data_IF_158314998470
#
_entry.id   IF_158314998470
#
_cell.length_a   1.000
_cell.length_b   1.000
_cell.length_c   1.000
_cell.angle_alpha   90.00
_cell.angle_beta   90.00
_cell.angle_gamma   90.00
#
_symmetry.space_group_name_H-M   'P 1'
#
loop_
_entity.id
_entity.type
_entity.pdbx_description
1 polymer ?
#
# COMPACT_ATOMS: atom_id res chain seq x y z
N UNK A 1 15.32 28.32 0.05
CA UNK A 1 13.65 27.55 0.53
C UNK A 1 13.66 26.00 -0.03
N UNK A 2 14.32 24.95 0.84
CA UNK A 2 14.18 24.18 0.37
C UNK A 2 12.32 23.34 0.37
N UNK A 3 12.14 23.57 -0.96
CA UNK A 3 10.51 22.94 -0.97
C UNK A 3 10.60 21.25 0.09
N UNK A 4 9.60 21.48 0.57
CA UNK A 4 9.36 20.45 1.59
C UNK A 4 8.81 19.30 0.53
N UNK A 5 9.31 17.87 0.76
CA UNK A 5 8.34 17.31 0.25
C UNK A 5 6.86 17.04 0.88
N UNK A 6 5.76 16.95 -0.37
CA UNK A 6 4.52 16.78 0.16
C UNK A 6 4.59 15.22 -0.49
N UNK A 7 3.91 14.01 0.77
CA UNK A 7 3.71 12.74 0.18
C UNK A 7 2.31 12.76 1.04
N UNK A 8 1.27 12.20 0.21
CA UNK A 8 -0.16 12.02 1.23
C UNK A 8 -0.64 10.86 0.36
N UNK A 9 -0.62 9.18 1.56
CA UNK A 9 -1.25 8.32 0.65
C UNK A 9 -2.00 7.96 1.41
N UNK A 10 -3.04 7.01 1.10
CA UNK A 10 -4.83 6.86 1.89
C UNK A 10 -4.86 5.63 0.79
N UNK A 11 -6.34 4.94 1.29
CA UNK A 11 -7.37 3.72 1.39
C UNK A 11 -8.02 4.77 1.34
N UNK A 12 -8.89 4.98 -0.05
CA UNK A 12 -10.16 5.86 -0.15
C UNK A 12 -11.17 4.98 0.30
N UNK A 13 -11.65 4.23 -0.32
CA UNK A 13 -12.56 3.24 -0.26
C UNK A 13 -12.03 1.08 -0.48
N UNK A 14 -12.89 0.64 -0.56
CA UNK A 14 -13.08 -0.56 -0.96
C UNK A 14 -14.03 -1.00 -2.07
N UNK A 15 -13.98 -2.19 -2.87
CA UNK A 15 -14.66 -2.15 -3.79
C UNK A 15 -14.90 -3.94 -3.72
N UNK A 16 -16.00 -4.28 -3.58
CA UNK A 16 -16.51 -5.79 -4.05
C UNK A 16 -16.79 -6.18 -5.33
N UNK A 17 -15.63 -7.04 -6.04
CA UNK A 17 -15.83 -7.50 -7.28
C UNK A 17 -16.40 -8.61 -7.46
N UNK A 18 -17.40 -8.99 -7.76
CA UNK A 18 -18.50 -9.93 -7.80
C UNK A 18 -17.48 -10.87 -9.00
N UNK A 19 -17.24 -10.75 -10.17
CA UNK A 19 -16.52 -11.26 -11.26
C UNK A 19 -15.47 -11.79 -10.65
N UNK A 20 -14.41 -11.86 -9.60
CA UNK A 20 -13.54 -12.09 -9.14
C UNK A 20 -13.70 -12.15 -7.50
N UNK A 21 -14.66 -12.94 -7.35
CA UNK A 21 -15.64 -12.56 -5.93
C UNK A 21 -14.45 -12.11 -4.85
N UNK A 22 -13.61 -10.99 -4.87
CA UNK A 22 -12.70 -10.61 -4.34
C UNK A 22 -13.07 -8.66 -3.56
N UNK A 23 -12.19 -8.68 -2.64
CA UNK A 23 -12.39 -7.04 -1.90
C UNK A 23 -11.18 -6.54 -3.06
N UNK A 24 -11.33 -5.20 -3.01
CA UNK A 24 -10.08 -4.06 -3.92
C UNK A 24 -10.04 -3.11 -2.88
N UNK A 25 -8.76 -2.26 -2.74
CA UNK A 25 -8.50 -1.11 -2.20
C UNK A 25 -8.07 -0.12 -3.10
N UNK A 26 -8.64 0.76 -2.89
CA UNK A 26 -8.18 1.89 -3.34
C UNK A 26 -6.95 2.96 -3.29
N UNK A 27 -5.92 2.27 -3.59
CA UNK A 27 -5.24 3.54 -2.82
C UNK A 27 -4.80 4.90 -3.65
N UNK A 28 -4.44 5.79 -3.20
CA UNK A 28 -4.44 7.32 -3.71
C UNK A 28 -3.56 7.48 -3.13
N UNK A 29 -2.27 8.47 -3.91
CA UNK A 29 -1.15 8.86 -3.46
C UNK A 29 -1.09 10.51 -4.53
N UNK A 30 -0.43 11.23 -3.54
CA UNK A 30 -0.04 12.60 -3.66
C UNK A 30 1.34 12.68 -3.53
N UNK A 31 1.58 13.46 -4.46
CA UNK A 31 3.12 13.57 -3.88
C UNK A 31 4.08 14.80 -4.89
N UNK A 32 4.96 15.65 -4.63
CA UNK A 32 5.85 16.03 -5.81
C UNK A 32 7.20 16.43 -5.26
N UNK A 33 7.17 14.34 -5.30
CA UNK A 33 8.40 14.24 -4.89
C UNK A 33 8.97 13.15 -6.20
N UNK A 34 10.33 13.44 -6.69
CA UNK A 34 10.80 13.20 -7.86
C UNK A 34 10.93 11.87 -8.13
N UNK A 35 11.22 10.81 -6.85
CA UNK A 35 11.28 9.36 -7.19
C UNK A 35 9.58 9.12 -7.50
N UNK A 36 8.91 9.74 -8.00
CA UNK A 36 7.40 9.03 -8.29
C UNK A 36 7.30 9.85 -10.02
N UNK A 37 6.90 8.75 -11.08
CA UNK A 37 6.57 9.46 -12.31
C UNK A 37 5.57 10.49 -12.37
N UNK A 38 4.72 10.82 -11.53
CA UNK A 38 3.28 11.14 -11.21
C UNK A 38 3.44 11.73 -10.21
N UNK A 39 3.00 12.62 -10.01
CA UNK A 39 1.99 13.65 -8.69
C UNK A 39 0.91 13.12 -8.75
N UNK A 40 0.74 12.41 -9.11
CA UNK A 40 -0.77 11.59 -8.70
C UNK A 40 -1.02 10.13 -8.96
N UNK A 41 -1.55 9.23 -8.58
CA UNK A 41 -1.75 7.81 -8.67
C UNK A 41 -3.10 7.38 -7.71
N UNK A 42 -3.52 6.24 -8.91
CA UNK A 42 -5.14 5.82 -7.98
C UNK A 42 -4.92 4.30 -8.68
N UNK A 43 -4.66 3.39 -7.87
CA UNK A 43 -4.56 1.94 -8.29
C UNK A 43 -5.08 1.10 -7.05
N UNK A 44 -5.85 -0.14 -7.25
CA UNK A 44 -6.49 -1.14 -6.83
C UNK A 44 -5.30 -2.15 -6.96
N UNK A 45 -5.54 -2.96 -5.49
CA UNK A 45 -5.03 -3.81 -4.89
C UNK A 45 -6.32 -5.00 -3.85
N UNK A 46 -5.68 -5.76 -3.96
CA UNK A 46 -7.01 -6.76 -3.08
C UNK A 46 -5.65 -7.21 -1.66
N UNK A 47 -6.43 -7.52 -1.14
CA UNK A 47 -5.99 -8.34 0.34
C UNK A 47 -4.45 -9.06 0.04
N UNK A 48 -4.46 -10.00 -0.98
CA UNK A 48 -3.36 -10.58 -1.18
C UNK A 48 -2.37 -10.31 -1.79
N UNK A 49 -2.16 -8.61 -2.09
CA UNK A 49 -0.97 -8.04 -3.10
C UNK A 49 -0.43 -7.45 -1.72
N UNK A 50 -1.25 -6.77 -0.98
CA UNK A 50 -0.75 -6.26 0.35
C UNK A 50 0.00 -7.12 1.26
N UNK A 51 -0.64 -8.46 1.28
CA UNK A 51 0.22 -9.66 2.19
C UNK A 51 1.52 -9.87 1.51
N UNK A 52 1.72 -9.90 0.33
CA UNK A 52 2.83 -10.29 -0.63
C UNK A 52 3.87 -8.99 -0.14
N UNK A 53 3.68 -7.83 -0.70
CA UNK A 53 4.32 -6.93 0.14
C UNK A 53 4.86 -6.66 1.15
N UNK A 54 3.81 -7.33 2.73
CA UNK A 54 4.46 -7.51 3.74
C UNK A 54 4.83 -8.53 3.60
N UNK A 55 5.44 -9.67 3.24
CA UNK A 55 6.14 -10.62 3.20
C UNK A 55 7.67 -10.26 2.47
N UNK A 56 7.54 -9.53 1.70
CA UNK A 56 8.71 -8.69 1.05
C UNK A 56 9.57 -7.99 2.10
N UNK A 57 8.99 -7.11 2.59
CA UNK A 57 9.24 -5.92 3.23
C UNK A 57 9.73 -6.45 4.72
N UNK A 58 9.22 -7.20 5.40
CA UNK A 58 9.25 -7.82 6.57
C UNK A 58 11.10 -8.55 6.27
N UNK A 59 11.66 -9.22 5.08
CA UNK A 59 12.43 -9.31 5.31
C UNK A 59 13.58 -8.49 5.53
N UNK A 60 13.75 -7.10 5.02
CA UNK A 60 14.55 -6.13 4.62
C UNK A 60 14.43 -4.92 6.17
N UNK A 61 12.56 -4.88 6.47
CA UNK A 61 11.74 -3.91 7.95
C UNK A 61 11.85 -4.68 9.24
N UNK A 62 12.65 -5.00 9.81
CA UNK A 62 12.91 -5.81 11.34
C UNK A 62 11.55 -5.16 11.97
N UNK A 63 11.29 -4.12 12.35
CA UNK A 63 9.99 -3.49 12.61
C UNK A 63 8.26 -3.07 12.13
N UNK A 64 8.04 -4.17 10.94
CA UNK A 64 7.12 -3.60 10.78
C UNK A 64 5.44 -4.15 11.26
N UNK A 65 4.61 -3.40 11.36
CA UNK A 65 3.37 -3.06 12.14
C UNK A 65 2.52 -4.42 11.99
N UNK A 66 1.75 -4.52 12.67
CA UNK A 66 0.76 -5.43 12.58
C UNK A 66 -0.23 -5.63 11.69
N UNK A 67 0.07 -6.76 10.55
CA UNK A 67 -0.76 -7.04 9.25
C UNK A 67 -2.08 -7.80 9.58
N UNK A 68 -3.34 -7.53 8.92
CA UNK A 68 -4.58 -7.91 9.17
C UNK A 68 -4.35 -9.88 9.29
N UNK A 69 -4.78 -10.96 9.57
CA UNK A 69 -4.81 -11.64 9.64
C UNK A 69 -5.38 -12.33 8.13
N UNK A 70 -5.29 -13.33 7.78
CA UNK A 70 -6.25 -14.01 6.76
C UNK A 70 -7.68 -14.62 7.76
N UNK A 71 -8.63 -14.64 6.95
CA UNK A 71 -9.88 -15.00 7.76
C UNK A 71 -10.43 -15.79 6.39
N UNK A 72 -11.46 -16.98 6.96
CA UNK A 72 -12.30 -17.59 5.93
C UNK A 72 -13.48 -16.71 5.39
N UNK A 73 -14.13 -16.18 6.30
CA UNK A 73 -15.66 -15.35 5.72
C UNK A 73 -14.44 -13.89 5.14
N UNK A 74 -13.90 -13.77 4.44
CA UNK A 74 -12.81 -12.83 4.01
C UNK A 74 -14.08 -11.96 3.48
N UNK A 75 -15.16 -11.49 3.04
CA UNK A 75 -16.47 -10.69 2.65
C UNK A 75 -17.70 -10.34 4.05
N UNK A 76 -16.89 -11.06 4.91
CA UNK A 76 -17.91 -10.47 5.68
C UNK A 76 -17.99 -8.89 6.03
N UNK A 77 -18.58 -8.11 6.03
CA UNK A 77 -18.27 -6.50 6.40
C UNK A 77 -17.55 -6.15 7.67
N UNK A 78 -17.81 -6.55 8.58
CA UNK A 78 -16.57 -6.06 9.84
C UNK A 78 -15.20 -6.26 9.33
N UNK A 79 -14.90 -7.80 8.34
CA UNK A 79 -13.40 -8.05 8.33
C UNK A 79 -13.13 -7.19 7.59
N UNK A 80 -13.88 -6.76 6.12
CA UNK A 80 -13.37 -6.23 5.19
C UNK A 80 -13.19 -4.37 5.70
N UNK A 81 -13.73 -4.06 6.35
CA UNK A 81 -13.87 -2.81 7.44
C UNK A 81 -12.61 -2.66 8.32
N UNK A 82 -12.34 -4.08 9.18
CA UNK A 82 -11.13 -3.79 9.89
C UNK A 82 -9.86 -4.10 9.08
N UNK A 83 -10.28 -4.37 7.73
CA UNK A 83 -8.72 -4.62 6.57
C UNK A 83 -8.62 -3.19 6.15
N UNK A 84 -9.82 -2.96 5.59
CA UNK A 84 -9.82 -1.02 5.26
C UNK A 84 -8.82 -0.15 5.65
N UNK A 85 -9.09 -0.10 7.49
CA UNK A 85 -8.81 0.50 8.28
C UNK A 85 -6.73 0.35 9.03
N UNK A 86 -6.78 -1.38 8.96
CA UNK A 86 -5.57 -1.63 8.98
C UNK A 86 -4.50 -1.68 7.71
N UNK A 87 -4.96 -1.56 6.41
CA UNK A 87 -4.02 -1.31 5.52
C UNK A 87 -3.87 -0.33 5.09
N UNK A 88 -4.54 0.92 5.43
CA UNK A 88 -4.32 2.35 5.49
C UNK A 88 -3.60 2.50 6.61
N UNK A 89 -3.60 2.49 7.96
CA UNK A 89 -2.94 2.52 8.40
C UNK A 89 -1.31 2.36 8.18
N UNK A 90 -1.44 0.96 7.71
CA UNK A 90 -0.02 0.36 7.22
C UNK A 90 0.62 1.06 5.76
N UNK A 91 0.32 1.31 4.90
CA UNK A 91 0.40 2.00 3.82
C UNK A 91 1.03 3.55 4.20
N UNK A 92 0.24 4.24 5.25
CA UNK A 92 0.95 5.46 5.20
C UNK A 92 2.37 5.37 6.51
N UNK A 93 2.26 4.01 7.11
CA UNK A 93 3.75 4.07 7.59
C UNK A 93 4.90 3.42 6.81
N UNK A 94 4.45 2.50 5.96
CA UNK A 94 5.18 2.30 4.86
C UNK A 94 5.39 3.64 4.06
N UNK A 95 4.78 4.69 3.41
CA UNK A 95 5.05 6.13 3.30
C UNK A 95 6.13 7.32 4.12
N UNK A 96 5.27 6.81 5.45
CA UNK A 96 6.63 7.70 6.26
C UNK A 96 7.80 7.36 6.17
N UNK A 97 8.19 5.67 6.57
CA UNK A 97 9.17 5.21 6.31
C UNK A 97 10.42 5.19 5.34
N UNK A 98 9.65 5.53 4.12
CA UNK A 98 9.97 5.86 2.56
C UNK A 98 11.08 7.03 2.69
N UNK A 99 10.23 8.12 3.21
CA UNK A 99 10.87 9.55 3.39
C UNK A 99 11.79 9.64 4.52
N UNK A 100 11.45 8.90 5.49
CA UNK A 100 12.49 9.06 6.95
C UNK A 100 13.59 8.05 6.56
N UNK A 101 13.52 7.62 5.91
CA UNK A 101 14.76 6.58 5.60
C UNK A 101 15.82 7.26 4.52
N UNK A 102 15.05 7.79 3.90
CA UNK A 102 15.72 8.05 2.50
C UNK A 102 16.74 7.29 1.52
N UNK A 103 16.36 6.13 2.07
CA UNK A 103 17.07 5.09 0.95
C UNK A 103 15.95 4.77 -0.05
N UNK A 104 15.64 5.41 -1.08
CA UNK A 104 15.01 5.17 -2.03
C UNK A 104 15.42 3.81 -3.43
N UNK A 105 16.77 4.17 -3.16
CA UNK A 105 17.40 2.55 -4.10
C UNK A 105 17.34 1.35 -3.37
N UNK A 106 16.65 1.03 -2.13
CA UNK A 106 16.40 -0.38 -1.63
C UNK A 106 15.05 -0.98 -2.04
N UNK A 107 15.56 -1.99 -2.25
CA UNK A 107 14.53 -3.34 -2.91
C UNK A 107 13.57 -2.90 -2.39
N UNK A 108 13.13 -3.41 -1.26
CA UNK A 108 11.51 -2.83 -0.19
C UNK A 108 11.24 -1.09 -0.89
N UNK A 109 12.08 -0.24 -0.87
CA UNK A 109 11.46 0.86 -1.15
C UNK A 109 11.39 0.92 -2.87
N UNK A 110 11.93 0.41 -3.82
CA UNK A 110 11.39 0.38 -5.71
C UNK A 110 10.06 -0.72 -5.05
N UNK A 111 9.75 -1.92 -4.62
CA UNK A 111 8.33 -2.35 -4.21
C UNK A 111 7.39 -1.71 -3.76
N UNK A 112 7.64 -0.88 -2.81
CA UNK A 112 6.73 -0.22 -2.28
C UNK A 112 5.89 1.32 -3.73
N UNK A 113 6.77 1.57 -3.92
CA UNK A 113 6.68 2.85 -5.43
C UNK A 113 5.87 1.54 -6.18
N UNK A 114 6.39 0.66 -6.51
CA UNK A 114 5.57 0.36 -8.01
C UNK A 114 3.99 -0.62 -7.35
N UNK A 115 4.37 -0.87 -6.01
CA UNK A 115 2.75 -1.02 -5.40
C UNK A 115 1.67 0.14 -5.64
N UNK A 116 2.24 1.27 -5.25
CA UNK A 116 1.21 2.52 -5.13
C UNK A 116 1.35 3.51 -6.75
N UNK A 117 1.59 2.97 -7.71
CA UNK A 117 1.92 3.46 -8.89
C UNK A 117 1.38 2.85 -9.84
N UNK A 118 2.03 1.22 -9.70
CA UNK A 118 1.57 0.69 -11.05
C UNK A 118 0.27 -0.13 -11.16
N UNK A 119 -0.42 0.27 -12.10
CA UNK A 119 -2.00 -0.27 -11.93
C UNK A 119 -2.39 -2.07 -12.47
N UNK A 120 -1.30 -2.51 -13.35
CA UNK A 120 -0.74 -3.77 -13.29
C UNK A 120 -0.15 -4.18 -12.38
N UNK A 121 -0.07 -3.99 -11.13
CA UNK A 121 0.66 -4.50 -10.37
C UNK A 121 0.08 -6.17 -10.13
N UNK A 122 1.29 -7.47 -10.46
CA UNK A 122 1.54 -8.51 -10.62
C UNK A 122 2.17 -9.27 -9.66
N UNK A 123 1.73 -10.04 -8.76
CA UNK A 123 3.00 -10.53 -8.32
C UNK A 123 4.16 -11.48 -9.01
N UNK A 124 4.80 -10.94 -9.23
CA UNK A 124 5.65 -11.94 -9.58
C UNK A 124 6.45 -13.16 -7.95
#
# INVERSE_FOLDING_TARGET
MTNSDIFEISIQKHIYLPEKNCTVYEIVCITNSDHFEKCHSRVLRRYSEFRALHYKMKKDIPALPQFPSKCLNRLNYNVVQERHYMLNAYIKYLGELFFEKKNFNEKWAKCFVEFITNSEYKIK
#
